data_IF_161185294593
#
_entry.id   IF_161185294593
#
_cell.length_a   1.000
_cell.length_b   1.000
_cell.length_c   1.000
_cell.angle_alpha   90.00
_cell.angle_beta   90.00
_cell.angle_gamma   90.00
#
_symmetry.space_group_name_H-M   'P 1'
#
loop_
_entity.id
_entity.type
_entity.pdbx_description
1 polymer ?
#
# COMPACT_ATOMS: atom_id res chain seq x y z
N UNK A 1 6.93 -17.79 -0.52
CA UNK A 1 6.80 -17.25 -2.29
C UNK A 1 6.62 -16.36 -2.53
N UNK A 2 4.92 -15.62 -1.93
CA UNK A 2 4.88 -14.23 -2.48
C UNK A 2 5.53 -13.09 -1.87
N UNK A 3 6.18 -12.94 -0.44
CA UNK A 3 6.92 -12.02 -0.37
C UNK A 3 7.96 -12.07 -1.48
N UNK A 4 8.91 -13.20 -1.94
CA UNK A 4 10.05 -13.23 -2.86
C UNK A 4 9.12 -12.26 -4.52
N UNK A 5 8.29 -12.56 -4.68
CA UNK A 5 7.21 -11.92 -5.88
C UNK A 5 7.49 -10.26 -5.54
N UNK A 6 7.16 -10.11 -4.21
CA UNK A 6 6.26 -8.82 -4.10
C UNK A 6 8.04 -8.06 -4.17
N UNK A 7 9.21 -8.50 -3.23
CA UNK A 7 10.27 -8.10 -3.30
C UNK A 7 11.07 -7.75 -4.87
N UNK A 8 10.76 -8.80 -5.72
CA UNK A 8 11.35 -8.52 -6.87
C UNK A 8 10.83 -7.52 -7.63
N UNK A 9 9.02 -6.74 -7.94
CA UNK A 9 8.52 -6.16 -8.54
C UNK A 9 8.46 -4.50 -7.29
N UNK A 10 9.64 -4.76 -6.40
CA UNK A 10 9.07 -3.16 -5.52
C UNK A 10 8.95 -1.93 -6.31
N UNK A 11 9.81 -1.47 -7.50
CA UNK A 11 10.14 -0.82 -7.97
C UNK A 11 10.28 -0.27 -9.15
N UNK A 12 9.52 0.52 -10.16
CA UNK A 12 10.12 1.01 -11.56
C UNK A 12 8.85 0.71 -12.57
N UNK A 13 8.83 1.23 -13.94
CA UNK A 13 7.86 1.01 -14.71
C UNK A 13 7.53 -0.59 -14.92
N UNK A 14 8.49 -1.20 -15.74
CA UNK A 14 8.36 -2.67 -15.77
C UNK A 14 7.72 -3.69 -14.66
N UNK A 15 8.41 -3.27 -13.58
CA UNK A 15 8.04 -4.27 -12.58
C UNK A 15 6.34 -4.05 -12.21
N UNK A 16 6.09 -2.93 -12.74
CA UNK A 16 4.73 -1.93 -11.81
C UNK A 16 3.43 -2.29 -13.22
N UNK A 17 4.12 -2.89 -14.49
CA UNK A 17 3.69 -3.50 -15.57
C UNK A 17 3.21 -4.53 -15.47
N UNK A 18 4.41 -5.35 -14.86
CA UNK A 18 4.45 -7.02 -14.84
C UNK A 18 3.07 -7.22 -13.67
N UNK A 19 3.31 -6.53 -12.50
CA UNK A 19 2.43 -6.36 -11.57
C UNK A 19 0.92 -6.16 -11.53
N UNK A 20 0.71 -5.30 -12.65
CA UNK A 20 -0.84 -5.42 -12.94
C UNK A 20 -1.05 -6.32 -14.27
N UNK A 21 -0.46 -7.31 -14.48
CA UNK A 21 -0.97 -8.05 -15.90
C UNK A 21 -1.92 -8.91 -15.30
N UNK A 22 -2.76 -9.28 -16.63
CA UNK A 22 -4.14 -10.05 -16.46
C UNK A 22 -4.03 -11.63 -15.80
N UNK A 23 -2.99 -12.11 -16.72
CA UNK A 23 -2.38 -13.32 -15.79
C UNK A 23 -1.74 -13.79 -15.04
N UNK A 24 -0.99 -12.68 -13.83
CA UNK A 24 -0.93 -12.66 -12.44
C UNK A 24 -2.19 -11.70 -11.86
N UNK A 25 -3.06 -11.21 -11.91
CA UNK A 25 -4.28 -11.28 -11.85
C UNK A 25 -4.97 -12.11 -11.69
N UNK A 26 -5.19 -12.94 -12.47
CA UNK A 26 -5.74 -14.34 -12.30
C UNK A 26 -5.26 -15.19 -11.26
N UNK A 27 -3.73 -15.63 -11.48
CA UNK A 27 -3.30 -16.84 -10.76
C UNK A 27 -3.39 -15.78 -9.26
N UNK A 28 -3.30 -15.00 -8.64
CA UNK A 28 -4.05 -14.18 -7.53
C UNK A 28 -4.93 -14.65 -7.10
N UNK A 29 -5.79 -14.24 -7.58
CA UNK A 29 -7.52 -14.43 -7.43
C UNK A 29 -7.81 -16.02 -7.29
N UNK A 30 -7.59 -16.89 -8.38
CA UNK A 30 -7.81 -18.39 -8.01
C UNK A 30 -7.02 -18.71 -7.26
N UNK A 31 -5.82 -18.44 -6.45
CA UNK A 31 -5.36 -18.81 -5.27
C UNK A 31 -5.85 -18.54 -4.18
N UNK A 32 -6.51 -17.19 -4.06
CA UNK A 32 -7.34 -16.68 -2.96
C UNK A 32 -8.46 -17.47 -2.55
N UNK A 33 -8.97 -17.71 -4.18
CA UNK A 33 -10.27 -18.52 -4.07
C UNK A 33 -9.67 -20.20 -3.40
N UNK A 34 -9.26 -20.73 -3.97
CA UNK A 34 -8.96 -22.06 -3.37
C UNK A 34 -8.72 -21.73 -1.76
N UNK A 35 -7.79 -21.18 -1.75
CA UNK A 35 -7.49 -21.34 -0.19
C UNK A 35 -9.15 -20.91 0.80
N UNK A 36 -9.52 -20.07 0.32
CA UNK A 36 -10.47 -19.53 0.90
C UNK A 36 -11.95 -21.01 0.77
N UNK A 37 -12.30 -22.02 -0.20
CA UNK A 37 -12.97 -22.94 -0.84
C UNK A 37 -12.50 -24.22 0.11
N UNK A 38 -10.38 -24.38 0.30
CA UNK A 38 -10.21 -25.78 1.06
C UNK A 38 -10.50 -24.65 2.92
N UNK A 39 -10.39 -23.85 2.97
CA UNK A 39 -10.38 -23.21 4.74
C UNK A 39 -11.60 -23.85 4.70
N UNK A 40 -12.62 -22.92 4.06
CA UNK A 40 -14.70 -22.88 4.54
C UNK A 40 -14.97 -24.48 4.17
N UNK A 41 -14.80 -25.21 2.97
CA UNK A 41 -15.41 -26.39 2.76
C UNK A 41 -14.07 -27.35 1.86
N UNK A 42 -13.34 -28.10 3.10
CA UNK A 42 -12.10 -29.21 3.03
C UNK A 42 -12.92 -30.10 1.73
N UNK A 43 -13.59 -30.76 2.11
CA UNK A 43 -14.10 -31.78 0.97
C UNK A 43 -14.34 -31.80 -0.39
N UNK A 44 -14.96 -30.03 -0.38
CA UNK A 44 -14.95 -29.52 -2.14
C UNK A 44 -13.58 -29.54 -2.92
N UNK A 45 -12.22 -29.46 -2.51
CA UNK A 45 -10.85 -29.72 -2.93
C UNK A 45 -10.46 -31.28 -3.34
N UNK A 46 -9.62 -31.29 -4.15
CA UNK A 46 -9.42 -32.72 -4.57
C UNK A 46 -8.06 -32.31 -5.67
N UNK A 47 -7.18 -33.40 -5.35
CA UNK A 47 -5.95 -33.22 -6.54
C UNK A 47 -6.45 -33.23 -7.55
N UNK A 48 -6.09 -33.15 -8.82
CA UNK A 48 -6.13 -33.66 -10.24
C UNK A 48 -5.10 -33.90 -10.61
N UNK A 49 -4.44 -35.28 -10.72
CA UNK A 49 -2.93 -35.56 -11.24
C UNK A 49 -2.96 -34.80 -12.62
N UNK A 50 -3.61 -34.81 -13.52
CA UNK A 50 -3.78 -34.97 -15.15
C UNK A 50 -3.34 -33.27 -15.10
N UNK A 51 -3.99 -32.20 -14.27
CA UNK A 51 -3.88 -30.58 -14.34
C UNK A 51 -2.96 -30.38 -13.13
N UNK A 52 -2.37 -31.23 -12.50
CA UNK A 52 -1.63 -30.74 -11.63
C UNK A 52 -1.98 -29.36 -10.65
N UNK A 53 -3.23 -29.56 -10.47
CA UNK A 53 -4.31 -28.55 -9.68
C UNK A 53 -5.26 -29.49 -8.54
N UNK A 54 -5.21 -28.15 -8.07
CA UNK A 54 -6.46 -28.54 -7.20
C UNK A 54 -8.08 -27.91 -7.52
N UNK A 55 -8.76 -28.52 -8.59
CA UNK A 55 -10.24 -27.49 -8.85
C UNK A 55 -11.12 -27.72 -7.92
N UNK A 56 -12.09 -27.20 -7.60
CA UNK A 56 -12.94 -27.01 -6.86
C UNK A 56 -14.04 -28.10 -7.52
N UNK A 57 -14.69 -29.30 -6.44
CA UNK A 57 -15.28 -30.37 -6.80
C UNK A 57 -17.18 -30.13 -6.48
N UNK A 58 -18.38 -30.13 -7.07
CA UNK A 58 -19.52 -29.90 -7.19
C UNK A 58 -20.05 -31.55 -5.91
N UNK A 59 -19.55 -32.11 -5.73
CA UNK A 59 -19.61 -32.88 -4.97
C UNK A 59 -18.67 -33.55 -3.27
N UNK A 60 -19.71 -33.62 -2.54
CA UNK A 60 -18.91 -33.42 -1.02
C UNK A 60 -18.40 -35.51 -0.84
N UNK A 61 -18.77 -35.97 -1.90
CA UNK A 61 -18.53 -37.29 -1.23
C UNK A 61 -17.30 -38.57 -1.39
N UNK A 62 -16.31 -37.77 -0.80
CA UNK A 62 -15.03 -38.42 -0.84
C UNK A 62 -13.93 -38.06 0.83
N UNK A 63 -14.18 -39.21 1.44
CA UNK A 63 -13.29 -39.50 2.67
C UNK A 63 -11.59 -39.25 2.35
N UNK A 64 -11.23 -38.02 1.55
CA UNK A 64 -9.91 -38.16 1.70
C UNK A 64 -9.51 -36.88 2.32
N UNK A 65 -8.81 -37.24 3.58
CA UNK A 65 -8.09 -36.11 4.06
C UNK A 65 -7.06 -35.36 3.27
N UNK A 66 -6.89 -33.93 3.17
CA UNK A 66 -6.32 -33.33 1.77
C UNK A 66 -4.97 -32.68 2.46
N UNK A 67 -3.73 -32.58 1.91
CA UNK A 67 -2.97 -32.53 3.22
C UNK A 67 -2.87 -30.42 3.32
N UNK A 68 -3.87 -29.88 2.14
CA UNK A 68 -3.74 -28.34 2.35
C UNK A 68 -3.61 -27.73 3.30
N UNK A 69 -2.57 -26.45 3.58
CA UNK A 69 -2.82 -25.83 4.10
C UNK A 69 -4.28 -25.06 4.51
N UNK A 70 -5.06 -25.64 5.64
CA UNK A 70 -6.50 -25.06 5.96
C UNK A 70 -6.90 -23.75 6.35
N UNK A 71 -5.88 -22.95 6.51
CA UNK A 71 -5.30 -21.82 7.32
C UNK A 71 -5.42 -20.84 6.08
N UNK A 72 -6.64 -19.83 5.91
CA UNK A 72 -6.32 -18.86 4.48
C UNK A 72 -5.13 -17.79 4.87
N UNK A 73 -4.23 -17.30 3.90
CA UNK A 73 -3.63 -16.88 3.79
C UNK A 73 -3.63 -15.22 3.79
N UNK A 74 -3.74 -14.38 4.65
CA UNK A 74 -3.73 -12.96 4.89
C UNK A 74 -3.22 -12.09 3.77
N UNK A 75 -1.75 -12.55 3.59
CA UNK A 75 -1.00 -11.61 2.57
C UNK A 75 -1.46 -12.48 0.60
N UNK A 76 -1.94 -13.05 0.69
CA UNK A 76 -2.68 -12.91 -0.87
C UNK A 76 -3.65 -12.26 -0.95
N UNK A 77 -4.66 -11.84 0.17
CA UNK A 77 -5.46 -11.34 -0.28
C UNK A 77 -5.38 -9.94 -0.29
N UNK A 78 -3.80 -9.52 0.56
CA UNK A 78 -3.51 -8.40 0.84
C UNK A 78 -2.98 -7.56 -0.34
N UNK A 79 -1.73 -8.59 -1.09
CA UNK A 79 -1.38 -8.23 -2.40
C UNK A 79 -2.23 -8.21 -3.45
N UNK A 80 -3.69 -8.98 -3.47
CA UNK A 80 -4.93 -8.38 -4.41
C UNK A 80 -5.54 -7.56 -4.41
N UNK A 81 -5.53 -6.78 -3.35
CA UNK A 81 -5.56 -5.42 -2.94
C UNK A 81 -4.71 -4.70 -3.19
N UNK A 82 -3.66 -4.60 -3.19
CA UNK A 82 -2.84 -3.86 -3.57
C UNK A 82 -2.81 -3.92 -5.30
N UNK A 83 -2.85 -5.02 -5.99
CA UNK A 83 -2.93 -4.83 -7.34
C UNK A 83 -4.10 -4.19 -7.58
N UNK A 84 -4.91 -4.43 -7.15
CA UNK A 84 -5.93 -3.19 -7.49
C UNK A 84 -6.11 -1.52 -7.39
N UNK A 85 -5.43 -1.38 -6.00
CA UNK A 85 -4.83 -0.07 -5.77
C UNK A 85 -3.98 0.27 -7.38
N UNK A 86 -3.32 -0.34 -7.74
CA UNK A 86 -2.31 -0.22 -8.68
C UNK A 86 -2.70 -0.27 -9.97
N UNK A 87 -3.94 -0.89 -10.10
CA UNK A 87 -5.05 -1.33 -11.44
C UNK A 87 -6.13 -0.06 -11.43
N UNK A 88 -5.96 1.08 -10.33
CA UNK A 88 -6.93 1.86 -9.95
C UNK A 88 -8.23 1.64 -9.47
N UNK A 89 -8.41 0.53 -9.62
CA UNK A 89 -9.55 -0.20 -9.28
C UNK A 89 -9.83 -0.10 -7.54
N UNK A 90 -10.15 1.10 -7.18
CA UNK A 90 -10.25 1.45 -5.87
C UNK A 90 -11.07 0.54 -5.21
N UNK A 91 -12.57 1.00 -5.40
CA UNK A 91 -13.43 0.10 -4.88
C UNK A 91 -13.19 -1.24 -4.31
N UNK A 92 -12.63 -2.26 -5.33
CA UNK A 92 -12.10 -3.80 -5.17
C UNK A 92 -11.34 -3.43 -4.06
N UNK A 93 -10.25 -2.78 -4.41
CA UNK A 93 -9.02 -2.23 -3.44
C UNK A 93 -9.35 -2.09 -1.72
N UNK A 94 -10.36 -1.46 -1.42
CA UNK A 94 -11.05 -1.43 -0.40
C UNK A 94 -11.73 -2.31 0.40
N UNK A 95 -12.62 -3.25 -0.43
CA UNK A 95 -13.21 -4.70 -0.15
C UNK A 95 -12.20 -5.34 0.03
N UNK A 96 -10.69 -5.70 -0.77
CA UNK A 96 -10.11 -6.88 -0.36
C UNK A 96 -8.69 -6.10 0.61
N UNK A 97 -8.53 -4.83 0.95
CA UNK A 97 -7.60 -4.56 1.93
C UNK A 97 -8.73 -4.62 3.55
N UNK A 98 -9.88 -3.96 3.36
CA UNK A 98 -10.66 -4.59 4.21
C UNK A 98 -10.79 -5.66 4.78
N UNK A 99 -10.93 -6.68 3.93
CA UNK A 99 -10.98 -7.83 4.32
C UNK A 99 -9.35 -8.92 4.89
N UNK A 100 -8.43 -8.21 4.46
CA UNK A 100 -7.71 -8.68 5.11
C UNK A 100 -6.92 -8.03 6.26
N UNK A 101 -7.06 -6.48 6.45
CA UNK A 101 -7.52 -5.43 7.88
C UNK A 101 -7.96 -6.78 8.98
N UNK A 102 -9.14 -7.28 9.08
CA UNK A 102 -9.88 -8.13 9.43
C UNK A 102 -8.82 -9.41 9.78
N UNK A 103 -7.63 -9.98 9.72
CA UNK A 103 -6.81 -10.69 9.95
C UNK A 103 -6.08 -10.01 10.69
N UNK A 104 -5.27 -9.02 9.85
CA UNK A 104 -3.83 -8.41 10.38
C UNK A 104 -4.24 -6.81 10.76
N UNK A 105 -4.94 -6.39 11.63
CA UNK A 105 -5.03 -5.22 11.97
C UNK A 105 -4.49 -4.31 12.29
N UNK A 106 -3.22 -4.68 13.11
CA UNK A 106 -1.46 -3.86 13.42
C UNK A 106 -0.38 -4.23 12.21
N UNK A 107 -0.63 -4.72 10.94
CA UNK A 107 -0.12 -4.65 9.82
C UNK A 107 -0.21 -2.94 9.23
N UNK A 108 1.01 -2.03 9.61
CA UNK A 108 1.17 -0.73 8.78
C UNK A 108 0.79 -0.88 7.41
N UNK A 109 1.41 -1.87 6.96
CA UNK A 109 1.00 -1.90 4.97
C UNK A 109 -0.31 -1.82 4.75
N UNK A 110 -1.10 -2.61 5.83
CA UNK A 110 -2.76 -2.70 5.04
C UNK A 110 -3.26 -1.61 5.58
N UNK A 111 -3.20 -0.95 6.77
CA UNK A 111 -3.32 0.42 7.04
C UNK A 111 -3.20 1.42 6.13
N UNK A 112 -1.78 1.69 5.62
CA UNK A 112 -1.39 2.38 4.53
C UNK A 112 -1.96 2.32 3.30
N UNK A 113 -2.42 1.26 2.89
CA UNK A 113 -2.94 0.85 0.92
C UNK A 113 -4.20 1.10 1.63
N UNK A 114 -4.80 0.89 2.32
CA UNK A 114 -6.30 1.33 2.78
C UNK A 114 -6.32 2.82 2.77
N UNK A 115 -5.84 3.53 3.02
CA UNK A 115 -5.81 4.83 3.93
C UNK A 115 -5.57 5.58 1.91
N UNK A 116 -4.75 4.75 1.03
CA UNK A 116 -4.49 5.42 -0.39
C UNK A 116 -5.70 4.82 -0.98
N UNK A 117 -5.98 3.57 -1.25
CA UNK A 117 -7.19 3.35 -1.65
C UNK A 117 -8.49 3.93 -1.48
N UNK A 118 -8.73 4.71 -0.18
CA UNK A 118 -10.12 5.21 0.45
C UNK A 118 -9.48 6.71 -0.36
N UNK A 119 -8.54 7.55 -0.13
CA UNK A 119 -8.22 8.71 -1.18
C UNK A 119 -8.19 8.61 -2.63
N UNK A 120 -7.85 7.51 -2.96
CA UNK A 120 -7.93 7.32 -4.41
C UNK A 120 -9.12 7.55 -5.22
N UNK A 121 -10.21 6.60 -4.18
CA UNK A 121 -11.37 6.19 -4.50
C UNK A 121 -12.62 7.93 -4.55
N UNK A 122 -11.71 8.73 -3.57
CA UNK A 122 -12.52 10.13 -3.09
C UNK A 122 -12.10 10.94 -4.41
N UNK A 123 -10.85 10.70 -5.14
CA UNK A 123 -10.44 11.50 -6.39
C UNK A 123 -10.95 11.08 -7.56
N UNK A 124 -11.70 10.04 -7.16
CA UNK A 124 -12.43 10.05 -8.39
C UNK A 124 -13.95 10.38 -8.94
N UNK A 125 -13.51 10.66 -10.63
CA UNK A 125 -14.96 11.17 -10.84
C UNK A 125 -16.61 10.92 -10.55
N UNK A 126 -16.61 9.49 -10.31
CA UNK A 126 -17.46 8.99 -9.51
C UNK A 126 -17.35 8.18 -8.20
N UNK A 127 -17.57 9.37 -7.23
CA UNK A 127 -17.74 9.13 -5.63
C UNK A 127 -18.71 9.60 -5.13
N UNK A 128 -19.27 8.83 -4.81
CA UNK A 128 -20.29 9.21 -3.58
C UNK A 128 -20.76 10.60 -2.72
N UNK A 129 -20.07 9.53 -1.66
CA UNK A 129 -19.43 10.48 -0.46
C UNK A 129 -18.17 10.82 -0.41
N UNK A 130 -17.38 11.93 -0.72
CA UNK A 130 -15.65 12.12 -0.81
C UNK A 130 -15.32 12.43 0.24
N UNK A 131 -16.10 13.13 0.93
CA UNK A 131 -16.01 13.35 2.77
C UNK A 131 -15.31 12.07 3.46
N UNK A 132 -16.42 11.64 3.63
CA UNK A 132 -16.40 9.95 4.14
C UNK A 132 -15.68 9.48 3.32
N UNK A 133 -15.01 8.95 2.80
CA UNK A 133 -13.83 8.34 2.08
C UNK A 133 -12.55 9.00 2.30
N UNK A 134 -12.64 10.49 2.27
CA UNK A 134 -11.02 11.19 2.73
C UNK A 134 -11.48 11.05 3.97
N UNK A 135 -11.87 11.44 5.10
CA UNK A 135 -12.16 11.08 6.73
C UNK A 135 -11.76 9.71 7.11
N UNK A 136 -12.18 8.62 5.96
CA UNK A 136 -11.71 6.86 6.35
C UNK A 136 -10.09 6.51 5.78
N UNK A 137 -9.81 7.83 4.40
CA UNK A 137 -8.57 7.57 3.97
C UNK A 137 -7.32 8.29 5.36
N UNK A 138 -8.06 9.38 6.28
CA UNK A 138 -7.02 9.70 7.04
C UNK A 138 -7.09 9.09 8.63
N UNK A 139 -8.31 8.47 8.64
CA UNK A 139 -8.55 7.46 9.85
C UNK A 139 -7.18 6.24 10.09
N UNK A 140 -7.31 5.71 8.79
CA UNK A 140 -6.60 4.49 8.19
C UNK A 140 -4.78 5.32 8.21
N UNK A 141 -4.82 6.54 7.90
CA UNK A 141 -3.34 7.02 7.80
C UNK A 141 -2.71 7.41 9.20
N UNK A 142 -3.56 7.69 10.13
CA UNK A 142 -3.36 7.66 11.77
C UNK A 142 -3.26 7.06 12.53
N UNK A 143 -3.32 5.36 11.98
CA UNK A 143 -3.58 4.00 12.99
C UNK A 143 -2.52 3.69 12.03
N UNK A 144 -2.04 3.80 10.67
CA UNK A 144 -0.62 3.33 10.12
C UNK A 144 0.73 4.32 11.33
N UNK A 145 0.37 5.74 10.97
CA UNK A 145 1.06 6.54 12.48
C UNK A 145 1.75 6.19 13.52
N UNK A 146 0.81 5.27 14.40
CA UNK A 146 0.47 4.82 15.52
C UNK A 146 1.07 3.15 15.35
N UNK A 147 0.91 2.58 14.35
CA UNK A 147 1.98 1.49 14.42
C UNK A 147 3.56 1.62 13.82
N UNK A 148 3.60 3.12 13.64
CA UNK A 148 5.37 3.43 13.47
C UNK A 148 5.80 3.73 14.02
N UNK A 149 5.40 4.83 14.94
CA UNK A 149 5.50 5.45 16.06
C UNK A 149 6.90 4.87 16.88
N UNK A 150 6.43 3.81 17.19
CA UNK A 150 7.58 3.23 18.29
C UNK A 150 9.16 2.97 17.44
N UNK A 151 9.30 3.09 16.65
CA UNK A 151 10.67 2.67 15.98
C UNK A 151 10.91 4.35 15.31
N UNK A 152 12.39 5.52 15.59
CA UNK A 152 12.43 6.19 14.99
C UNK A 152 12.48 6.14 13.78
N UNK A 153 13.24 5.56 13.35
CA UNK A 153 13.69 5.04 11.54
C UNK A 153 12.38 5.29 11.00
N UNK A 154 10.94 5.55 11.13
CA UNK A 154 9.86 4.98 10.41
C UNK A 154 9.41 6.89 10.54
N UNK A 155 9.75 7.48 11.66
CA UNK A 155 9.21 8.69 11.70
C UNK A 155 8.85 9.65 10.41
N UNK A 156 10.64 9.56 9.72
CA UNK A 156 10.28 10.38 8.45
C UNK A 156 9.32 9.68 6.96
N UNK A 157 9.15 8.76 7.19
CA UNK A 157 8.88 7.95 6.15
C UNK A 157 6.63 7.99 6.22
N UNK A 158 6.27 8.30 7.62
CA UNK A 158 5.50 8.77 8.29
C UNK A 158 4.86 10.00 7.80
N UNK A 159 5.91 10.81 8.04
CA UNK A 159 5.50 12.90 7.78
C UNK A 159 5.51 12.78 6.67
N UNK A 160 6.65 11.94 5.59
CA UNK A 160 6.79 12.02 4.25
C UNK A 160 5.12 11.61 3.82
N UNK A 161 4.60 10.51 4.15
CA UNK A 161 3.45 9.82 3.52
C UNK A 161 2.36 11.38 4.15
N UNK A 162 2.22 11.78 5.26
CA UNK A 162 0.83 12.64 5.41
C UNK A 162 1.24 13.80 4.72
N UNK A 163 2.82 14.63 4.18
CA UNK A 163 2.67 15.49 3.48
C UNK A 163 2.49 14.94 2.15
N UNK A 164 2.61 14.16 1.21
CA UNK A 164 2.12 13.33 0.30
C UNK A 164 0.85 13.04 0.11
N UNK A 165 0.06 12.71 1.38
CA UNK A 165 -1.61 12.69 1.23
C UNK A 165 -1.88 14.02 1.42
N UNK A 166 -1.68 14.82 2.10
CA UNK A 166 -2.02 16.25 2.13
C UNK A 166 -1.81 17.09 0.45
N UNK A 167 -0.83 16.96 -0.26
CA UNK A 167 -0.46 17.52 -0.95
C UNK A 167 -1.54 16.60 -2.30
N UNK A 168 -1.43 15.59 -2.28
CA UNK A 168 -2.41 14.73 -3.08
C UNK A 168 -4.19 15.31 -3.47
N UNK A 169 -4.42 15.61 -2.25
CA UNK A 169 -5.64 16.65 -1.83
C UNK A 169 -5.83 17.70 -2.11
N UNK A 170 -4.64 18.17 -2.29
CA UNK A 170 -4.44 19.93 -2.86
C UNK A 170 -4.40 20.83 -1.53
N UNK A 171 -4.76 19.92 -0.08
CA UNK A 171 -4.07 20.80 0.99
C UNK A 171 -2.71 21.31 1.48
N UNK A 172 -2.04 22.20 0.48
CA UNK A 172 -0.53 22.75 0.53
C UNK A 172 -0.04 23.42 1.87
N UNK A 173 -0.88 24.29 2.37
CA UNK A 173 -0.51 24.59 3.93
C UNK A 173 0.14 23.24 4.58
N UNK A 174 -0.90 22.35 4.29
CA UNK A 174 -0.56 21.10 5.39
C UNK A 174 0.46 20.36 5.13
N UNK A 175 0.17 19.84 3.43
CA UNK A 175 1.79 19.39 2.97
C UNK A 175 2.77 19.54 3.17
N UNK A 176 2.80 21.35 2.99
CA UNK A 176 4.28 21.83 3.51
C UNK A 176 5.04 21.88 4.88
N UNK A 177 4.19 22.26 6.10
CA UNK A 177 4.18 21.73 7.81
C UNK A 177 4.90 20.28 7.78
N UNK A 178 4.27 19.34 7.05
CA UNK A 178 4.71 17.43 7.09
C UNK A 178 6.16 17.50 6.42
N UNK A 179 6.38 18.08 5.12
CA UNK A 179 7.99 18.18 4.45
C UNK A 179 8.62 18.78 4.61
N UNK A 180 8.91 19.84 5.73
CA UNK A 180 9.70 20.70 6.86
C UNK A 180 10.29 20.17 7.60
N UNK A 181 9.04 18.81 8.45
CA UNK A 181 8.90 18.44 9.26
C UNK A 181 10.31 16.85 9.07
N UNK A 182 10.10 16.45 7.65
CA UNK A 182 11.18 15.36 7.30
C UNK A 182 12.58 16.15 7.09
N UNK A 183 12.12 17.65 6.64
CA UNK A 183 13.63 17.70 6.20
C UNK A 183 14.64 18.27 7.59
N UNK A 184 13.97 18.77 8.62
CA UNK A 184 14.29 19.21 10.22
C UNK A 184 14.60 18.02 10.57
N UNK A 185 13.85 16.51 10.79
CA UNK A 185 14.39 15.31 10.90
C UNK A 185 15.65 14.85 10.42
N UNK A 186 15.93 15.38 8.80
CA UNK A 186 17.22 14.92 8.08
C UNK A 186 18.50 15.61 8.79
N UNK A 187 17.98 16.77 9.08
CA UNK A 187 19.51 17.74 9.46
C UNK A 187 20.04 17.60 11.17
N UNK A 188 19.33 16.61 11.76
CA UNK A 188 19.54 16.48 13.27
C UNK A 188 19.98 15.11 13.36
N UNK A 189 19.78 14.00 12.16
CA UNK A 189 20.49 12.66 11.89
C UNK A 189 21.62 13.49 11.42
N UNK A 190 22.00 14.00 10.58
CA UNK A 190 22.73 14.47 9.90
C UNK A 190 23.95 14.89 10.99
N UNK A 191 23.45 15.99 12.02
CA UNK A 191 24.69 16.03 13.08
C UNK A 191 24.88 15.06 14.34
N UNK A 192 23.39 14.31 14.75
CA UNK A 192 24.47 12.97 15.07
C UNK A 192 24.81 11.70 14.51
N UNK A 193 25.06 11.83 13.17
CA UNK A 193 25.94 10.88 12.95
C UNK A 193 24.79 9.69 12.42
N UNK A 194 24.13 9.75 12.95
CA UNK A 194 22.47 8.94 12.68
C UNK A 194 21.94 8.29 11.53
N UNK A 195 21.91 7.28 11.17
CA UNK A 195 21.87 6.28 9.60
C UNK A 195 20.59 5.81 10.43
N UNK A 196 19.58 7.03 9.45
CA UNK A 196 18.11 6.91 9.74
C UNK A 196 17.48 7.22 8.05
N UNK A 197 16.68 6.17 7.89
CA UNK A 197 16.37 6.53 6.13
C UNK A 197 16.04 8.03 5.95
N UNK A 198 16.57 8.72 5.13
CA UNK A 198 16.54 10.06 4.60
C UNK A 198 15.51 10.23 3.85
N UNK A 199 14.29 10.79 3.82
CA UNK A 199 13.32 10.92 2.95
C UNK A 199 13.33 12.25 2.24
N UNK A 200 14.61 12.95 2.89
CA UNK A 200 14.92 14.09 2.72
C UNK A 200 15.26 14.74 1.14
N UNK A 201 15.29 13.87 -0.29
CA UNK A 201 15.35 14.65 -1.73
C UNK A 201 14.34 14.42 -1.48
N UNK A 202 13.39 12.97 -1.32
CA UNK A 202 11.58 12.97 -2.06
C UNK A 202 10.83 13.94 -1.51
N UNK A 203 11.21 14.55 0.16
CA UNK A 203 10.42 15.81 0.88
C UNK A 203 10.30 17.45 0.20
N UNK A 204 12.15 17.13 -0.15
CA UNK A 204 12.47 18.69 -0.75
C UNK A 204 12.10 19.14 -2.27
N UNK A 205 11.82 17.86 -3.30
CA UNK A 205 11.84 17.79 -4.15
C UNK A 205 10.04 18.05 -4.13
N UNK A 206 9.18 17.09 -3.63
CA UNK A 206 7.66 17.35 -3.40
C UNK A 206 7.74 19.25 -2.92
N UNK A 207 8.30 19.55 -1.99
CA UNK A 207 8.38 20.92 -1.63
C UNK A 207 8.28 21.59 -2.71
N UNK A 208 9.67 21.70 -3.38
CA UNK A 208 9.84 22.44 -4.81
C UNK A 208 8.56 22.65 -5.74
N UNK A 209 7.75 21.33 -5.85
CA UNK A 209 7.16 21.48 -6.71
C UNK A 209 5.67 22.44 -6.19
N UNK A 210 5.17 22.06 -4.77
CA UNK A 210 4.43 23.28 -3.97
C UNK A 210 4.86 24.57 -4.35
N UNK A 211 6.01 25.26 -4.49
CA UNK A 211 6.73 26.52 -3.86
C UNK A 211 6.77 26.98 -5.64
N UNK A 212 7.14 25.89 -6.53
CA UNK A 212 6.76 26.84 -7.87
C UNK A 212 5.27 26.47 -8.80
N UNK A 213 4.57 25.96 -8.46
CA UNK A 213 2.94 25.69 -8.22
C UNK A 213 1.86 27.06 -7.49
N UNK A 214 3.32 27.96 -6.34
CA UNK A 214 2.54 28.53 -5.51
C UNK A 214 3.21 29.97 -5.75
N UNK A 215 4.46 29.71 -6.66
CA UNK A 215 4.70 31.24 -7.10
C UNK A 215 5.94 31.74 -5.93
N UNK A 216 6.53 30.46 -5.03
CA UNK A 216 7.53 30.97 -4.31
C UNK A 216 8.81 30.61 -4.59
N UNK A 217 9.37 30.75 -6.21
CA UNK A 217 10.54 30.61 -6.94
C UNK A 217 11.80 30.52 -6.14
N UNK A 218 11.73 31.17 -5.81
CA UNK A 218 13.26 31.94 -4.84
C UNK A 218 13.10 31.04 -3.28
N UNK A 219 12.32 30.12 -3.05
CA UNK A 219 12.21 28.64 -1.90
C UNK A 219 12.67 27.64 -2.29
N UNK A 220 12.39 27.49 -3.59
CA UNK A 220 12.40 26.45 -4.33
C UNK A 220 13.47 26.14 -5.02
N UNK A 221 14.28 27.23 -5.53
CA UNK A 221 15.60 27.19 -5.58
C UNK A 221 16.31 27.32 -4.58
N UNK A 222 16.27 27.46 -3.18
CA UNK A 222 16.83 27.30 -2.30
C UNK A 222 17.00 26.04 -1.71
N UNK A 223 15.56 25.30 -1.53
CA UNK A 223 15.70 23.36 -1.90
C UNK A 223 16.57 22.71 -2.60
N UNK A 224 16.55 23.15 -3.86
CA UNK A 224 17.48 22.75 -5.05
C UNK A 224 18.72 22.67 -4.34
N UNK A 225 19.51 23.94 -4.48
CA UNK A 225 20.53 24.08 -3.79
C UNK A 225 21.52 23.04 -2.96
N UNK A 226 20.19 23.29 -1.92
CA UNK A 226 20.27 22.38 -0.47
C UNK A 226 20.34 20.92 -0.82
N UNK A 227 19.49 20.21 -1.37
CA UNK A 227 19.14 18.72 -0.74
C UNK A 227 18.80 18.28 -2.25
N UNK A 228 19.21 18.67 -3.66
CA UNK A 228 18.95 18.23 -4.89
C UNK A 228 19.72 18.64 -5.93
N UNK A 229 21.00 18.94 -5.02
CA UNK A 229 22.50 18.99 -5.87
C UNK A 229 23.23 17.53 -5.97
N UNK A 230 23.63 17.67 -7.09
CA UNK A 230 24.61 16.03 -7.89
C UNK A 230 25.90 16.37 -6.64
#
# INVERSE_FOLDING_TARGET
>A
MYRLLIASLSSGLRPTDSFITSPLQKFLFMGMKLSDVAANNPGSVRWNSLNKRWPPVLAENGNGKTPFPMKTNPLIIAIYGQMCIAAKSYQSAIFYLLHSYDYCPQDPMVCLCLAIASIGRAMQRQSDNRHHLITQGLAFLSQYRSLRKDDPRHLSEVEFNFGRTFQQLGLHSLAVKHYERVLEMAERDAENQSQTSSLAKEAAYNLSLIYVTTGAAPLAQALYRKWLSL
#
